data_IF_232399875159
#
_entry.id   IF_232399875159
#
_cell.length_a   1.000
_cell.length_b   1.000
_cell.length_c   1.000
_cell.angle_alpha   90.00
_cell.angle_beta   90.00
_cell.angle_gamma   90.00
#
_symmetry.space_group_name_H-M   'P 1'
#
loop_
_entity.id
_entity.type
_entity.pdbx_description
1 polymer ?
#
# COMPACT_ATOMS: atom_id res chain seq x y z
N UNK A 1 24.12 6.93 11.72
CA UNK A 1 24.25 8.38 10.70
C UNK A 1 24.69 8.43 9.01
N UNK A 2 23.90 8.15 8.64
CA UNK A 2 24.34 7.87 6.92
C UNK A 2 25.15 9.40 6.08
N UNK A 3 26.38 8.88 5.45
CA UNK A 3 27.24 9.93 5.10
C UNK A 3 26.43 11.07 3.51
N UNK A 4 25.04 10.89 3.82
CA UNK A 4 24.28 11.82 3.11
C UNK A 4 23.88 13.05 2.66
N UNK A 5 23.91 13.79 4.64
CA UNK A 5 23.07 14.38 4.93
C UNK A 5 23.38 16.14 4.66
N UNK A 6 24.03 16.28 3.27
CA UNK A 6 24.93 17.62 2.87
C UNK A 6 23.62 19.15 3.25
N UNK A 7 23.56 19.76 3.82
CA UNK A 7 23.48 21.05 4.27
C UNK A 7 24.18 22.37 3.18
N UNK A 8 22.81 23.19 2.91
CA UNK A 8 23.78 24.11 1.90
C UNK A 8 23.46 25.85 3.05
N UNK A 9 24.32 25.53 3.54
CA UNK A 9 24.26 27.53 4.00
C UNK A 9 24.79 28.06 3.79
N UNK A 10 23.63 29.38 3.68
CA UNK A 10 23.50 30.39 2.58
C UNK A 10 23.90 31.85 3.76
N UNK A 11 25.20 32.53 3.93
CA UNK A 11 25.31 33.80 4.83
C UNK A 11 25.96 34.21 4.24
N UNK A 12 26.13 35.80 3.90
CA UNK A 12 27.04 36.80 3.94
C UNK A 12 27.62 37.20 4.71
N UNK A 13 27.82 36.88 5.74
CA UNK A 13 28.93 37.43 6.78
C UNK A 13 29.40 36.23 7.20
N UNK A 14 30.77 36.55 7.42
CA UNK A 14 31.69 35.21 6.50
C UNK A 14 31.98 34.18 8.43
N UNK A 15 31.98 35.88 9.47
CA UNK A 15 31.96 35.50 10.72
C UNK A 15 30.56 34.73 11.37
N UNK A 16 29.58 35.10 10.83
CA UNK A 16 28.71 33.71 11.33
C UNK A 16 28.06 32.46 10.31
N UNK A 17 28.46 32.86 8.87
CA UNK A 17 28.86 31.44 8.28
C UNK A 17 30.11 30.67 9.19
N UNK A 18 30.88 31.11 9.48
CA UNK A 18 32.42 29.98 10.24
C UNK A 18 31.43 29.43 11.50
N UNK A 19 30.79 30.34 11.98
CA UNK A 19 30.54 29.88 13.50
C UNK A 19 29.00 28.76 13.23
N UNK A 20 28.32 28.98 12.41
CA UNK A 20 27.08 28.50 12.22
C UNK A 20 28.04 26.69 11.52
N UNK A 21 28.72 27.06 10.36
CA UNK A 21 29.27 25.61 9.68
C UNK A 21 29.90 24.61 10.70
N UNK A 22 30.80 25.53 11.78
CA UNK A 22 31.45 24.60 12.40
C UNK A 22 30.55 23.93 14.13
N UNK A 23 29.46 24.77 13.90
CA UNK A 23 27.98 24.28 14.78
C UNK A 23 27.32 22.64 14.44
N UNK A 24 27.56 22.68 12.99
CA UNK A 24 26.26 21.88 12.21
C UNK A 24 27.65 20.55 11.87
N UNK A 25 28.36 21.00 11.96
CA UNK A 25 30.25 20.02 11.62
C UNK A 25 30.42 19.81 12.89
N UNK A 26 30.33 20.32 14.21
CA UNK A 26 30.11 19.40 15.08
C UNK A 26 29.15 18.27 15.54
N UNK A 27 27.98 18.36 15.59
CA UNK A 27 27.09 17.65 15.37
C UNK A 27 27.06 16.42 14.41
N UNK A 28 28.26 16.32 13.15
CA UNK A 28 28.29 15.09 12.16
C UNK A 28 27.47 15.41 10.91
N UNK A 29 27.19 16.74 10.90
CA UNK A 29 26.36 17.14 9.58
C UNK A 29 27.41 17.43 8.23
N UNK A 30 27.10 17.28 7.16
CA UNK A 30 28.19 18.12 6.00
C UNK A 30 27.98 19.16 5.53
N UNK A 31 28.35 19.96 5.53
CA UNK A 31 28.68 21.47 5.38
C UNK A 31 29.36 22.22 3.77
N UNK A 32 28.35 22.64 3.19
CA UNK A 32 28.73 23.17 1.96
C UNK A 32 27.90 24.52 2.12
N UNK A 33 29.46 25.57 1.67
CA UNK A 33 29.31 26.70 2.21
C UNK A 33 28.48 27.89 0.91
N UNK A 34 27.71 29.28 1.09
CA UNK A 34 27.83 29.85 0.08
C UNK A 34 27.32 31.42 0.29
N UNK A 35 27.99 32.50 -0.16
CA UNK A 35 28.69 33.71 0.35
C UNK A 35 27.42 34.41 0.48
N UNK A 36 26.32 34.19 -1.17
CA UNK A 36 25.47 34.51 -1.55
C UNK A 36 24.23 34.00 -2.44
N UNK A 37 23.45 34.76 -2.69
CA UNK A 37 22.34 33.86 -2.95
C UNK A 37 22.20 32.86 -4.17
N UNK A 38 23.40 33.83 -5.54
CA UNK A 38 23.32 33.38 -6.39
C UNK A 38 24.06 32.20 -6.79
N UNK A 39 25.21 32.15 -6.06
CA UNK A 39 26.08 31.38 -5.63
C UNK A 39 25.15 29.33 -5.30
N UNK A 40 24.44 29.62 -3.83
CA UNK A 40 23.40 29.48 -3.86
C UNK A 40 22.55 28.46 -4.51
N UNK A 41 22.04 29.23 -5.45
CA UNK A 41 20.95 29.23 -6.52
C UNK A 41 21.71 28.11 -7.61
N UNK A 42 23.16 28.38 -7.82
CA UNK A 42 24.04 28.18 -9.06
C UNK A 42 24.40 25.97 -8.23
N UNK A 43 24.37 26.54 -7.07
CA UNK A 43 24.90 25.02 -6.43
C UNK A 43 24.02 24.28 -6.37
N UNK A 44 22.68 24.73 -5.68
CA UNK A 44 21.32 24.10 -5.49
C UNK A 44 21.02 23.21 -7.20
N UNK A 45 21.45 23.74 -8.51
CA UNK A 45 21.07 23.23 -9.66
C UNK A 45 22.17 22.66 -10.44
N UNK A 46 23.20 22.33 -9.81
CA UNK A 46 24.30 21.21 -9.89
C UNK A 46 24.76 20.24 -8.80
N UNK A 47 24.17 20.50 -7.54
CA UNK A 47 24.43 19.42 -6.83
C UNK A 47 23.02 19.25 -5.54
N UNK A 48 23.54 18.00 -4.49
CA UNK A 48 22.04 17.44 -4.13
C UNK A 48 22.25 17.59 -2.82
N UNK A 49 21.51 18.52 -2.13
CA UNK A 49 21.49 18.55 -0.88
C UNK A 49 20.19 18.01 -0.16
N UNK A 50 20.59 17.34 1.78
CA UNK A 50 19.87 17.31 2.11
C UNK A 50 18.36 18.23 3.01
N UNK A 51 19.12 19.83 3.65
CA UNK A 51 18.59 20.92 3.45
C UNK A 51 19.07 22.18 3.26
N UNK A 52 18.47 23.34 3.00
CA UNK A 52 18.55 24.77 2.92
C UNK A 52 18.42 25.38 3.66
N UNK A 53 19.72 25.79 4.63
CA UNK A 53 19.68 26.94 5.67
C UNK A 53 19.85 28.32 5.56
N UNK A 54 19.36 29.13 4.93
CA UNK A 54 19.84 30.52 4.05
C UNK A 54 19.40 31.99 4.50
N UNK A 55 20.12 32.80 5.05
CA UNK A 55 19.38 34.15 5.55
C UNK A 55 18.69 34.63 4.29
N UNK A 56 17.51 35.61 4.88
CA UNK A 56 16.30 36.03 4.80
C UNK A 56 16.91 37.14 3.35
N UNK A 57 18.34 38.01 3.80
CA UNK A 57 19.07 39.08 3.30
C UNK A 57 20.50 38.87 2.45
N UNK A 58 20.21 38.49 1.28
CA UNK A 58 21.66 38.17 0.95
C UNK A 58 21.32 38.80 -0.90
N UNK A 59 23.03 39.24 -0.45
CA UNK A 59 23.81 40.03 -1.72
C UNK A 59 23.26 38.69 -3.02
N UNK A 60 22.61 39.11 -4.37
CA UNK A 60 22.55 39.14 -5.81
C UNK A 60 20.87 38.05 -5.73
N UNK A 61 20.76 37.42 -4.70
CA UNK A 61 19.60 37.16 -4.79
C UNK A 61 18.76 36.94 -3.36
N UNK A 62 17.74 36.91 -2.95
CA UNK A 62 17.16 36.99 -1.91
C UNK A 62 16.72 35.81 -1.26
N UNK A 63 16.58 35.54 0.10
CA UNK A 63 16.12 33.85 0.48
C UNK A 63 15.15 33.24 0.04
N UNK A 64 14.25 34.48 -0.50
CA UNK A 64 13.08 33.94 -1.17
C UNK A 64 12.94 33.31 -2.68
N UNK A 65 14.14 33.98 -3.17
CA UNK A 65 14.48 33.61 -4.52
C UNK A 65 15.43 31.38 -4.47
N UNK A 66 16.46 31.84 -3.08
CA UNK A 66 17.22 30.79 -2.88
C UNK A 66 16.26 29.39 -2.54
N UNK A 67 14.39 29.72 -1.89
CA UNK A 67 13.77 28.62 -1.61
C UNK A 67 13.31 28.25 -2.91
N UNK A 68 12.63 29.42 -3.60
CA UNK A 68 11.95 28.64 -4.96
C UNK A 68 12.94 28.09 -5.84
N UNK A 69 14.31 28.52 -5.74
CA UNK A 69 15.07 27.13 -6.62
C UNK A 69 15.32 25.70 -6.15
N UNK A 70 15.43 25.70 -4.33
CA UNK A 70 15.49 24.33 -3.55
C UNK A 70 14.23 23.80 -4.05
N UNK A 71 12.98 24.33 -4.06
CA UNK A 71 11.61 23.55 -4.42
C UNK A 71 11.19 23.24 -5.67
N UNK A 72 12.23 24.17 -6.38
CA UNK A 72 12.01 23.47 -8.13
C UNK A 72 12.81 22.27 -8.63
N UNK A 73 13.99 22.25 -7.53
CA UNK A 73 15.13 21.01 -7.58
C UNK A 73 14.75 19.74 -7.15
N UNK A 74 14.22 20.42 -6.00
CA UNK A 74 13.25 19.28 -4.69
C UNK A 74 12.45 19.58 -4.12
N UNK A 75 11.23 19.63 -4.27
CA UNK A 75 9.88 19.98 -3.35
C UNK A 75 9.90 19.57 -2.41
N UNK A 76 10.91 18.24 -1.93
CA UNK A 76 10.51 18.19 -0.35
C UNK A 76 11.82 18.00 0.32
N UNK A 77 12.53 18.86 -0.57
CA UNK A 77 14.36 19.67 0.55
C UNK A 77 13.03 20.93 1.36
N UNK A 78 14.04 20.28 2.50
CA UNK A 78 13.54 21.53 3.67
C UNK A 78 14.24 23.01 3.64
N UNK A 79 13.85 23.80 3.41
CA UNK A 79 14.64 25.09 3.64
C UNK A 79 13.97 25.91 4.81
N UNK A 80 15.19 26.18 5.80
CA UNK A 80 14.83 27.41 6.93
C UNK A 80 15.52 28.50 6.27
N UNK A 81 14.56 29.33 6.89
CA UNK A 81 14.96 30.62 6.75
C UNK A 81 15.38 31.92 7.62
N UNK A 82 16.64 32.45 7.94
CA UNK A 82 17.36 32.92 8.96
C UNK A 82 16.89 34.79 8.86
N UNK A 83 16.35 35.39 10.03
CA UNK A 83 15.86 36.61 9.73
C UNK A 83 16.83 37.46 10.72
N UNK A 84 17.54 38.42 10.80
CA UNK A 84 17.45 39.68 11.38
C UNK A 84 16.40 40.15 12.41
N UNK A 85 15.29 40.37 11.76
CA UNK A 85 14.27 41.29 12.15
C UNK A 85 12.77 39.96 11.85
N UNK A 86 12.48 39.58 12.88
CA UNK A 86 11.37 38.88 12.72
C UNK A 86 10.16 39.44 13.16
N UNK A 87 9.49 40.17 12.26
CA UNK A 87 8.62 40.18 12.04
C UNK A 87 7.99 39.12 11.65
N UNK A 88 6.42 38.99 13.04
CA UNK A 88 5.47 37.96 12.21
C UNK A 88 4.89 38.76 10.69
N UNK A 89 4.62 39.30 9.97
CA UNK A 89 4.90 39.35 8.98
C UNK A 89 5.73 38.64 8.15
N UNK A 90 6.63 38.98 8.10
CA UNK A 90 8.16 38.18 7.47
C UNK A 90 7.89 36.56 7.46
N UNK A 91 7.97 36.21 9.05
CA UNK A 91 7.39 34.49 9.36
C UNK A 91 6.07 34.12 8.60
N UNK A 92 5.61 34.92 8.93
CA UNK A 92 3.47 34.48 8.08
C UNK A 92 4.37 34.37 6.61
N UNK A 93 4.94 34.77 5.94
CA UNK A 93 5.61 35.35 4.01
C UNK A 93 6.05 34.02 3.64
N UNK A 94 7.09 34.11 4.54
CA UNK A 94 7.99 32.80 4.33
C UNK A 94 7.08 31.22 4.39
N UNK A 95 6.03 31.01 5.48
CA UNK A 95 6.03 29.72 5.73
C UNK A 95 4.77 29.74 4.50
N UNK A 96 4.11 30.62 4.39
CA UNK A 96 3.59 31.03 2.77
C UNK A 96 4.28 30.52 1.48
N UNK A 97 5.40 30.96 1.47
CA UNK A 97 6.16 30.94 0.31
C UNK A 97 6.47 29.48 0.38
N UNK A 98 6.60 28.32 1.71
CA UNK A 98 6.73 27.23 1.62
C UNK A 98 8.07 26.73 2.04
N UNK A 99 8.60 27.76 3.03
CA UNK A 99 9.63 27.61 3.75
C UNK A 99 9.15 26.36 4.99
N UNK A 100 10.23 25.34 5.59
CA UNK A 100 9.98 24.58 6.38
C UNK A 100 9.92 24.96 7.15
N UNK A 101 10.52 26.12 8.32
CA UNK A 101 10.30 26.74 9.18
C UNK A 101 11.41 28.42 8.97
N UNK A 102 11.65 29.20 10.08
CA UNK A 102 12.26 30.23 10.07
C UNK A 102 13.48 30.11 11.45
N UNK A 103 14.08 31.00 11.38
CA UNK A 103 15.01 30.92 12.80
C UNK A 103 15.45 32.69 12.76
N UNK A 104 15.04 32.97 13.42
CA UNK A 104 15.90 34.55 14.11
C UNK A 104 17.18 34.85 14.91
N UNK A 105 17.21 35.75 14.10
CA UNK A 105 19.11 36.13 14.97
C UNK A 105 19.17 37.38 15.90
N UNK A 106 19.73 37.05 17.07
CA UNK A 106 21.14 36.21 16.96
C UNK A 106 20.90 34.52 17.28
N UNK A 107 20.97 33.80 16.55
CA UNK A 107 21.29 32.21 16.05
C UNK A 107 21.62 31.48 17.57
N UNK A 108 20.97 30.98 17.69
CA UNK A 108 21.09 30.06 19.02
C UNK A 108 21.18 28.49 18.89
N UNK A 109 22.56 28.38 19.28
CA UNK A 109 22.96 26.71 18.59
C UNK A 109 21.86 25.60 19.02
N UNK A 110 21.50 25.44 20.37
CA UNK A 110 20.89 24.65 20.50
C UNK A 110 18.96 24.72 19.65
N UNK A 111 18.35 25.93 19.72
CA UNK A 111 17.42 25.97 18.81
C UNK A 111 17.73 25.09 17.53
N UNK A 112 18.62 25.80 16.79
CA UNK A 112 19.14 25.46 15.30
C UNK A 112 19.53 24.33 15.29
N UNK A 113 19.88 23.35 16.18
CA UNK A 113 20.31 21.97 16.02
C UNK A 113 18.54 21.51 15.97
N UNK A 114 17.82 21.93 16.99
CA UNK A 114 16.54 20.93 17.03
C UNK A 114 15.88 21.23 15.53
N UNK A 115 15.62 22.30 15.09
CA UNK A 115 14.79 22.87 13.61
C UNK A 115 15.82 21.63 12.88
N UNK A 116 17.20 21.61 12.67
CA UNK A 116 17.86 20.39 11.51
C UNK A 116 17.39 19.01 11.30
N UNK A 117 17.50 18.98 12.90
CA UNK A 117 17.09 17.73 13.59
C UNK A 117 15.79 16.98 12.85
N UNK A 118 14.63 18.20 13.45
CA UNK A 118 13.41 17.61 13.19
C UNK A 118 13.37 18.35 11.54
N UNK A 119 13.50 18.69 10.60
CA UNK A 119 13.65 18.75 9.18
C UNK A 119 13.96 17.80 8.64
N UNK A 120 14.95 17.13 8.69
CA UNK A 120 15.99 16.09 8.36
C UNK A 120 15.10 15.14 8.83
N UNK A 121 14.46 14.62 9.95
CA UNK A 121 13.62 13.56 10.59
C UNK A 121 12.40 13.31 9.41
N UNK A 122 11.49 14.48 9.60
CA UNK A 122 10.42 15.28 8.35
C UNK A 122 10.59 14.19 6.83
N UNK A 123 11.84 14.77 6.58
CA UNK A 123 12.17 14.49 5.32
C UNK A 123 12.60 12.77 5.05
N UNK A 124 12.97 12.29 6.03
CA UNK A 124 13.46 11.36 5.78
C UNK A 124 11.90 10.09 6.10
N UNK A 125 10.92 10.38 6.89
CA UNK A 125 9.69 9.97 6.79
C UNK A 125 8.85 10.31 5.34
N UNK A 126 9.04 11.56 5.15
CA UNK A 126 8.65 11.63 3.98
C UNK A 126 8.80 10.50 2.53
N UNK A 127 10.48 10.43 2.42
CA UNK A 127 11.07 9.52 1.91
C UNK A 127 10.67 8.11 1.57
N UNK A 128 10.69 7.84 2.98
CA UNK A 128 10.52 6.47 3.47
C UNK A 128 8.79 6.35 3.26
N UNK A 129 8.05 7.04 3.54
CA UNK A 129 6.50 6.97 2.99
C UNK A 129 6.05 6.64 1.29
N UNK A 130 7.38 7.45 1.13
CA UNK A 130 7.22 7.50 -0.75
C UNK A 130 7.93 6.13 -1.36
N UNK A 131 9.56 5.74 -0.62
CA UNK A 131 9.43 4.53 -0.87
C UNK A 131 8.65 3.54 -0.43
N UNK A 132 7.83 3.71 0.80
CA UNK A 132 6.92 2.48 0.85
C UNK A 132 5.84 2.72 -0.03
N UNK A 133 5.49 3.40 -0.35
CA UNK A 133 4.33 3.55 -1.30
C UNK A 133 4.74 3.17 -3.07
N UNK A 134 6.24 3.27 -3.16
CA UNK A 134 6.34 2.28 -4.52
C UNK A 134 6.83 1.14 -4.20
N UNK A 135 7.16 0.29 -3.13
CA UNK A 135 7.15 -0.73 -2.95
C UNK A 135 5.66 -1.31 -2.99
N UNK A 136 4.71 -0.70 -2.29
CA UNK A 136 3.41 -1.43 -2.76
C UNK A 136 2.89 -0.66 -3.66
N UNK A 137 3.33 0.47 -4.94
CA UNK A 137 2.86 0.41 -6.01
C UNK A 137 3.26 -0.96 -6.87
N UNK A 138 4.42 -1.11 -7.00
CA UNK A 138 5.30 -2.45 -7.41
C UNK A 138 4.65 -3.62 -7.25
N UNK A 139 4.14 -3.76 -5.87
CA UNK A 139 3.34 -5.08 -5.58
C UNK A 139 2.21 -4.72 -5.99
N UNK A 140 1.57 -3.44 -6.69
CA UNK A 140 0.35 -3.16 -7.73
C UNK A 140 0.11 -3.03 -8.91
N UNK A 141 1.05 -3.55 -10.04
CA UNK A 141 1.25 -4.11 -10.93
C UNK A 141 -0.72 -4.70 -11.13
N UNK A 142 -1.09 -4.65 -12.20
CA UNK A 142 -2.96 -4.63 -12.10
C UNK A 142 -2.22 -6.32 -12.14
N UNK A 143 -3.01 -7.02 -11.60
CA UNK A 143 -2.91 -8.44 -11.08
C UNK A 143 -2.88 -8.77 -12.12
N UNK A 144 -2.16 -10.03 -13.08
CA UNK A 144 -2.57 -9.80 -14.31
C UNK A 144 -2.76 -11.34 -14.11
N UNK A 145 -4.50 -11.39 -14.07
CA UNK A 145 -5.30 -12.55 -13.84
C UNK A 145 -5.23 -13.47 -15.49
N UNK A 146 -4.14 -14.62 -15.21
CA UNK A 146 -3.92 -15.43 -16.33
C UNK A 146 -4.94 -16.67 -16.45
N UNK A 147 -5.17 -16.32 -18.12
CA UNK A 147 -6.23 -17.48 -18.30
C UNK A 147 -6.96 -16.84 -20.07
N UNK A 148 -7.34 -17.67 -20.46
CA UNK A 148 -8.10 -17.29 -21.67
C UNK A 148 -9.35 -17.97 -21.98
N UNK A 149 -9.67 -18.97 -20.98
CA UNK A 149 -10.79 -19.40 -21.12
C UNK A 149 -11.91 -18.21 -20.94
N UNK A 150 -13.15 -18.93 -21.87
CA UNK A 150 -14.74 -18.18 -22.06
C UNK A 150 -14.82 -17.76 -20.87
N UNK A 151 -15.15 -18.96 -19.38
CA UNK A 151 -15.96 -18.76 -18.27
C UNK A 151 -14.96 -17.54 -17.43
N UNK A 152 -13.04 -17.06 -17.55
CA UNK A 152 -12.73 -16.39 -17.01
C UNK A 152 -12.78 -15.16 -17.82
N UNK A 153 -13.05 -15.34 -19.20
CA UNK A 153 -13.29 -13.83 -20.20
C UNK A 153 -14.37 -13.02 -19.45
N UNK A 154 -16.03 -14.07 -19.62
CA UNK A 154 -16.97 -13.68 -19.07
C UNK A 154 -16.92 -12.82 -17.28
N UNK A 155 -16.47 -13.66 -16.65
CA UNK A 155 -16.04 -12.59 -15.25
C UNK A 155 -15.35 -11.85 -15.30
N UNK A 156 -14.61 -11.76 -16.15
CA UNK A 156 -13.24 -10.50 -15.94
C UNK A 156 -14.05 -9.00 -16.89
N UNK A 157 -14.93 -9.71 -17.95
CA UNK A 157 -16.35 -9.02 -18.58
C UNK A 157 -16.78 -8.38 -17.05
N UNK A 158 -17.46 -8.92 -16.56
CA UNK A 158 -18.34 -8.12 -15.68
C UNK A 158 -17.29 -7.37 -14.30
N UNK A 159 -16.52 -7.81 -14.01
CA UNK A 159 -15.28 -6.71 -13.32
C UNK A 159 -15.06 -5.53 -14.57
N UNK A 160 -14.94 -5.60 -15.13
CA UNK A 160 -14.78 -3.96 -16.11
C UNK A 160 -15.90 -3.56 -16.22
N UNK A 161 -17.21 -3.84 -16.16
CA UNK A 161 -18.42 -3.18 -15.97
C UNK A 161 -18.84 -2.67 -14.20
N UNK A 162 -18.52 -2.58 -13.51
CA UNK A 162 -19.02 -2.61 -12.10
C UNK A 162 -18.04 -1.87 -11.41
N UNK A 163 -16.53 -2.18 -12.18
CA UNK A 163 -15.31 -1.23 -11.94
C UNK A 163 -15.56 0.30 -12.06
N UNK A 164 -16.32 0.60 -12.96
CA UNK A 164 -16.71 2.11 -13.31
C UNK A 164 -17.65 2.85 -12.54
N UNK A 165 -18.10 1.71 -11.07
CA UNK A 165 -19.02 1.96 -10.40
C UNK A 165 -18.85 1.84 -8.98
N UNK A 166 -19.65 2.68 -8.16
CA UNK A 166 -19.39 1.95 -6.74
C UNK A 166 -19.74 1.10 -6.05
N UNK A 167 -20.86 0.79 -6.55
CA UNK A 167 -21.34 -0.55 -6.42
C UNK A 167 -20.54 -1.21 -5.78
N UNK A 168 -21.35 -1.92 -4.35
CA UNK A 168 -20.69 -3.02 -3.78
C UNK A 168 -20.52 -4.36 -4.43
N UNK A 169 -19.92 -5.08 -4.04
CA UNK A 169 -19.57 -6.30 -5.50
C UNK A 169 -18.53 -7.49 -4.41
N UNK A 170 -19.84 -8.65 -5.03
CA UNK A 170 -19.60 -9.52 -4.40
C UNK A 170 -19.18 -10.58 -4.90
N UNK A 171 -17.94 -11.30 -4.33
CA UNK A 171 -16.72 -12.45 -5.27
C UNK A 171 -17.29 -13.79 -5.01
N UNK A 172 -18.29 -14.92 -5.37
CA UNK A 172 -18.45 -15.91 -5.10
C UNK A 172 -17.70 -17.08 -5.73
N UNK A 173 -17.21 -18.10 -4.97
CA UNK A 173 -16.47 -18.62 -5.57
C UNK A 173 -15.44 -19.45 -4.41
N UNK A 174 -15.10 -21.06 -5.10
CA UNK A 174 -14.24 -21.68 -4.16
C UNK A 174 -13.10 -21.58 -3.58
N UNK A 175 -12.45 -22.17 -2.61
CA UNK A 175 -10.93 -21.55 -2.04
C UNK A 175 -10.21 -21.71 -3.12
N UNK A 176 -8.73 -20.75 -3.28
CA UNK A 176 -7.80 -21.44 -4.16
C UNK A 176 -8.68 -20.35 -5.50
N UNK A 177 -9.80 -19.94 -5.81
CA UNK A 177 -10.11 -19.64 -7.30
C UNK A 177 -9.18 -18.10 -7.73
N UNK A 178 -8.45 -17.67 -6.65
CA UNK A 178 -8.17 -16.18 -7.04
C UNK A 178 -9.05 -14.87 -6.87
N UNK A 179 -9.55 -15.35 -5.79
CA UNK A 179 -10.66 -14.20 -5.20
C UNK A 179 -10.41 -12.71 -5.44
N UNK A 180 -8.84 -12.51 -4.69
CA UNK A 180 -8.53 -11.91 -4.28
C UNK A 180 -7.89 -10.47 -5.38
N UNK A 181 -7.48 -11.62 -6.50
CA UNK A 181 -6.91 -10.90 -7.83
C UNK A 181 -8.23 -9.86 -8.36
N UNK A 182 -9.38 -11.02 -8.29
CA UNK A 182 -10.59 -10.08 -8.95
C UNK A 182 -11.00 -9.10 -8.16
N UNK A 183 -10.71 -8.79 -7.17
CA UNK A 183 -10.96 -7.74 -6.03
C UNK A 183 -10.04 -6.59 -6.45
N UNK A 184 -8.83 -6.95 -6.94
CA UNK A 184 -7.24 -5.94 -6.80
C UNK A 184 -7.79 -5.71 -8.23
N UNK A 185 -7.95 -6.71 -8.89
CA UNK A 185 -8.81 -5.84 -10.22
C UNK A 185 -9.96 -4.88 -10.51
N UNK A 186 -10.67 -5.54 -9.44
CA UNK A 186 -12.50 -4.15 -9.50
C UNK A 186 -11.75 -2.50 -8.87
N UNK A 187 -10.64 -2.58 -7.87
CA UNK A 187 -10.20 -1.65 -7.71
C UNK A 187 -9.22 -0.58 -8.57
N UNK A 188 -8.26 -1.71 -9.19
CA UNK A 188 -7.50 -0.97 -10.67
C UNK A 188 -7.96 -0.23 -11.62
N UNK A 189 -9.26 -1.08 -12.05
CA UNK A 189 -10.29 -0.54 -12.98
C UNK A 189 -11.39 0.45 -12.63
N UNK A 190 -11.25 0.79 -11.21
CA UNK A 190 -12.19 1.81 -10.69
C UNK A 190 -11.59 3.09 -10.66
N UNK A 191 -12.79 4.67 -10.54
CA UNK A 191 -12.02 5.67 -10.54
C UNK A 191 -11.39 6.13 -9.01
N UNK A 192 -10.83 4.67 -8.20
CA UNK A 192 -10.12 4.83 -7.16
C UNK A 192 -9.13 4.15 -7.11
N UNK A 193 -8.61 3.86 -8.28
CA UNK A 193 -7.26 3.10 -8.12
C UNK A 193 -5.97 3.89 -7.96
N UNK A 194 -5.96 5.22 -7.15
CA UNK A 194 -4.76 5.87 -6.87
C UNK A 194 -5.45 6.22 -5.32
N UNK A 195 -6.30 5.66 -4.89
CA UNK A 195 -6.40 5.61 -3.56
C UNK A 195 -5.99 3.82 -2.98
N UNK A 196 -5.71 3.71 -1.73
CA UNK A 196 -5.39 2.37 -1.09
C UNK A 196 -6.09 1.31 -1.15
N UNK A 197 -6.33 0.06 -1.69
CA UNK A 197 -6.36 -1.15 -1.42
C UNK A 197 -6.29 -1.65 0.00
N UNK A 198 -7.28 -2.39 1.10
CA UNK A 198 -7.08 -3.08 1.89
C UNK A 198 -7.31 -3.94 1.83
N UNK A 199 -6.74 -5.42 1.72
CA UNK A 199 -7.81 -6.71 1.92
C UNK A 199 -7.69 -7.07 3.92
N UNK A 200 -8.69 -7.85 4.22
CA UNK A 200 -8.90 -8.63 5.09
C UNK A 200 -9.64 -9.42 5.10
N UNK A 201 -8.97 -10.83 5.92
CA UNK A 201 -9.62 -12.37 5.46
C UNK A 201 -10.11 -12.13 7.05
N UNK A 202 -11.66 -12.23 6.96
CA UNK A 202 -12.14 -12.25 8.14
C UNK A 202 -12.34 -13.91 9.00
N UNK A 203 -11.49 -14.67 8.00
CA UNK A 203 -11.52 -16.37 9.04
C UNK A 203 -10.21 -16.42 9.79
N UNK A 204 -9.18 -15.62 9.16
CA UNK A 204 -8.09 -15.57 9.52
C UNK A 204 -7.55 -14.99 11.37
N UNK A 205 -8.37 -14.06 11.48
CA UNK A 205 -8.42 -12.71 12.49
C UNK A 205 -9.39 -13.69 13.84
N UNK A 206 -9.26 -14.02 15.05
CA UNK A 206 -10.44 -14.02 16.09
C UNK A 206 -11.39 -12.88 16.19
N UNK A 207 -12.66 -13.11 16.47
CA UNK A 207 -14.25 -11.89 16.10
C UNK A 207 -13.45 -10.30 16.66
N UNK A 208 -13.13 -10.92 18.31
CA UNK A 208 -12.43 -9.86 18.75
C UNK A 208 -11.47 -8.69 18.80
N UNK A 209 -10.73 -9.62 18.21
CA UNK A 209 -9.83 -8.82 17.27
C UNK A 209 -10.00 -8.33 15.70
N UNK A 210 -10.72 -9.17 15.25
CA UNK A 210 -11.41 -8.49 13.95
C UNK A 210 -12.20 -7.17 14.23
N UNK A 211 -13.19 -6.88 15.29
CA UNK A 211 -14.12 -5.96 15.33
C UNK A 211 -12.78 -4.75 15.78
N UNK A 212 -11.83 -5.01 16.94
CA UNK A 212 -10.75 -3.87 16.97
C UNK A 212 -9.94 -3.57 15.47
N UNK A 213 -9.61 -4.56 14.57
CA UNK A 213 -9.06 -4.03 13.35
C UNK A 213 -9.81 -3.27 12.38
N UNK A 214 -11.59 -3.74 11.75
CA UNK A 214 -11.82 -3.19 11.51
C UNK A 214 -12.40 -1.53 12.01
N UNK A 215 -12.93 -1.28 13.62
CA UNK A 215 -13.69 -0.51 13.74
C UNK A 215 -12.38 0.26 14.14
N UNK A 216 -11.10 -0.06 14.59
CA UNK A 216 -10.36 0.67 15.56
C UNK A 216 -11.00 0.85 16.99
N UNK A 217 -10.03 0.98 18.21
CA UNK A 217 -10.58 1.20 19.61
C UNK A 217 -10.21 2.68 20.42
N UNK A 218 -10.72 3.10 21.39
CA UNK A 218 -10.59 4.15 22.23
C UNK A 218 -9.81 3.45 22.90
N UNK A 219 -9.01 4.33 23.99
CA UNK A 219 -8.56 3.90 24.92
C UNK A 219 -9.33 3.90 26.00
N UNK A 220 -8.77 2.46 26.68
CA UNK A 220 -9.78 1.91 27.49
C UNK A 220 -10.90 0.71 27.68
N UNK A 221 -11.00 0.76 25.75
CA UNK A 221 -11.74 -0.05 25.22
C UNK A 221 -12.09 -1.30 26.03
N UNK A 222 -11.04 -2.24 25.97
CA UNK A 222 -10.75 -3.83 26.49
C UNK A 222 -9.29 -3.54 27.59
N UNK A 223 -9.01 -4.68 27.98
CA UNK A 223 -7.58 -4.95 28.86
C UNK A 223 -6.99 -4.78 28.01
N UNK A 224 -5.43 -4.32 28.08
CA UNK A 224 -4.66 -3.51 27.20
C UNK A 224 -4.87 -2.60 25.92
N UNK A 225 -5.87 -1.69 26.06
CA UNK A 225 -5.89 -0.99 25.00
C UNK A 225 -5.33 0.79 25.79
N UNK A 226 -3.85 0.87 25.85
CA UNK A 226 -3.18 1.88 26.17
C UNK A 226 -3.39 2.94 25.77
N UNK A 227 -3.76 3.01 24.13
CA UNK A 227 -3.75 3.89 24.06
C UNK A 227 -5.52 4.07 23.00
N UNK A 228 -5.01 5.12 21.84
CA UNK A 228 -6.52 5.08 20.92
C UNK A 228 -5.63 4.01 19.05
N UNK A 229 -6.54 3.61 18.48
CA UNK A 229 -5.85 2.54 17.47
C UNK A 229 -7.11 3.07 16.16
N UNK A 230 -6.93 3.39 15.56
CA UNK A 230 -7.63 3.34 13.82
C UNK A 230 -7.80 2.23 14.08
N UNK A 231 -9.28 2.05 12.91
CA UNK A 231 -9.69 1.02 12.32
C UNK A 231 -9.45 0.82 10.65
N UNK A 232 -9.49 0.02 10.00
CA UNK A 232 -9.59 -0.11 8.46
C UNK A 232 -10.41 0.15 8.00
N UNK A 233 -11.59 0.34 8.58
CA UNK A 233 -12.66 1.43 8.04
C UNK A 233 -12.41 2.86 7.61
N UNK A 234 -11.57 3.37 8.91
CA UNK A 234 -10.85 4.77 9.14
C UNK A 234 -9.72 5.16 7.98
N UNK A 235 -9.21 3.99 8.07
CA UNK A 235 -7.42 4.27 7.43
C UNK A 235 -8.24 3.77 5.52
N UNK A 236 -8.70 2.96 5.61
CA UNK A 236 -9.66 3.20 3.76
C UNK A 236 -10.31 4.28 3.28
N UNK A 237 -10.54 5.06 3.72
CA UNK A 237 -11.26 6.67 3.84
C UNK A 237 -10.96 6.66 2.14
N UNK A 238 -11.79 7.12 1.52
CA UNK A 238 -12.24 7.50 0.06
C UNK A 238 -11.22 6.08 -0.81
N UNK A 239 -11.07 5.09 -0.12
CA UNK A 239 -10.33 3.62 -0.91
C UNK A 239 -10.93 2.56 -0.85
N UNK A 240 -10.44 1.42 -1.32
CA UNK A 240 -11.67 0.37 -1.37
C UNK A 240 -11.00 -0.45 0.01
N UNK A 241 -11.83 -1.19 0.68
CA UNK A 241 -11.82 -2.56 1.37
C UNK A 241 -12.11 -3.84 1.30
N UNK A 242 -11.19 -4.52 1.14
CA UNK A 242 -12.14 -5.94 0.32
C UNK A 242 -11.93 -6.96 1.90
N UNK A 243 -13.48 -7.58 1.85
CA UNK A 243 -13.92 -8.71 2.79
C UNK A 243 -13.60 -9.87 2.61
N UNK A 244 -12.29 -10.52 2.43
CA UNK A 244 -12.68 -11.80 2.20
C UNK A 244 -13.17 -13.12 3.69
N UNK A 245 -13.34 -14.27 2.56
CA UNK A 245 -14.21 -14.68 3.35
C UNK A 245 -15.13 -14.25 4.71
N UNK A 246 -15.90 -13.21 4.11
CA UNK A 246 -17.46 -12.89 4.90
C UNK A 246 -18.38 -13.49 5.48
N UNK A 247 -18.85 -14.47 4.73
CA UNK A 247 -20.06 -15.70 5.36
C UNK A 247 -19.09 -15.79 7.07
N UNK A 248 -17.83 -15.34 7.37
CA UNK A 248 -17.41 -16.65 8.79
C UNK A 248 -17.65 -15.36 9.65
N UNK A 249 -17.99 -13.96 9.36
CA UNK A 249 -18.20 -12.92 10.61
C UNK A 249 -19.40 -13.63 11.40
N UNK A 250 -19.15 -13.10 12.66
CA UNK A 250 -20.14 -13.70 14.01
C UNK A 250 -20.99 -12.14 13.49
N UNK A 251 -22.42 -12.83 13.80
CA UNK A 251 -23.89 -12.28 13.55
C UNK A 251 -23.41 -10.77 14.25
N UNK A 252 -22.85 -10.69 15.49
CA UNK A 252 -22.62 -9.14 15.97
C UNK A 252 -21.67 -8.50 15.04
N UNK A 253 -20.53 -8.23 14.90
CA UNK A 253 -19.99 -8.27 13.16
C UNK A 253 -20.58 -7.98 12.16
N UNK A 254 -21.80 -8.72 11.90
CA UNK A 254 -22.59 -8.39 10.61
C UNK A 254 -23.46 -7.12 10.66
N UNK A 255 -23.73 -6.69 11.59
CA UNK A 255 -24.75 -5.59 12.52
C UNK A 255 -23.88 -4.37 12.18
N UNK A 256 -22.53 -4.68 12.43
CA UNK A 256 -21.69 -3.56 12.72
C UNK A 256 -21.09 -3.41 11.23
N UNK A 257 -21.03 -3.82 10.62
CA UNK A 257 -20.39 -4.01 8.91
C UNK A 257 -21.40 -3.43 7.92
N UNK A 258 -23.27 -4.15 8.21
CA UNK A 258 -24.18 -3.09 7.52
C UNK A 258 -24.22 -1.45 7.67
N UNK A 259 -24.06 -1.09 9.67
CA UNK A 259 -24.39 0.06 9.43
C UNK A 259 -23.23 0.98 8.67
N UNK A 260 -22.07 0.51 8.80
CA UNK A 260 -21.42 1.21 7.57
C UNK A 260 -21.41 0.96 6.14
N UNK A 261 -21.85 -0.06 5.72
CA UNK A 261 -22.21 0.00 4.29
C UNK A 261 -23.77 0.85 3.94
N UNK A 262 -24.42 1.14 5.24
CA UNK A 262 -25.94 1.30 4.86
C UNK A 262 -25.54 3.07 5.29
N UNK A 263 -25.22 3.28 6.51
CA UNK A 263 -25.20 4.86 7.08
C UNK A 263 -23.69 5.61 6.38
N UNK A 264 -22.40 4.99 5.89
CA UNK A 264 -21.30 5.36 5.71
C UNK A 264 -20.93 5.97 7.13
N UNK A 265 -21.33 5.42 8.06
CA UNK A 265 -20.71 5.76 10.01
C UNK A 265 -20.58 4.26 10.17
N UNK A 266 -19.73 4.83 11.56
CA UNK A 266 -19.27 3.95 12.64
C UNK A 266 -18.73 4.30 13.51
N UNK A 267 -18.26 3.33 15.10
CA UNK A 267 -18.14 4.12 15.94
C UNK A 267 -16.56 3.31 16.50
N UNK A 268 -16.12 3.93 17.16
CA UNK A 268 -14.79 2.80 17.63
C UNK A 268 -15.43 1.91 18.59
N UNK A 269 -14.14 1.01 18.86
CA UNK A 269 -14.68 0.16 20.21
C UNK A 269 -14.43 0.52 21.53
N UNK A 270 -15.37 0.75 22.37
CA UNK A 270 -15.04 1.39 23.84
C UNK A 270 -15.81 3.02 23.15
N UNK A 271 -15.83 3.39 22.66
CA UNK A 271 -16.19 5.06 21.61
C UNK A 271 -17.94 5.23 21.50
N UNK A 272 -18.11 6.94 21.22
CA UNK A 272 -19.01 7.31 21.67
C UNK A 272 -19.44 8.17 20.07
N UNK A 273 -18.56 8.36 19.47
CA UNK A 273 -17.92 8.91 18.77
C UNK A 273 -18.17 9.11 17.79
N UNK A 274 -19.39 8.91 16.27
CA UNK A 274 -19.71 8.81 15.32
C UNK A 274 -18.69 9.02 13.85
N UNK A 275 -18.04 8.13 13.17
CA UNK A 275 -17.35 8.67 12.26
C UNK A 275 -17.97 8.53 11.05
N UNK A 276 -17.63 9.47 9.82
CA UNK A 276 -17.99 9.51 8.73
C UNK A 276 -17.03 8.64 7.79
N UNK A 277 -17.28 7.87 6.62
CA UNK A 277 -16.35 7.25 6.09
C UNK A 277 -16.98 7.17 4.50
N UNK A 278 -16.04 7.41 3.31
CA UNK A 278 -16.52 7.21 2.07
C UNK A 278 -15.58 6.01 1.77
N UNK A 279 -15.49 4.66 1.32
CA UNK A 279 -15.48 3.68 1.14
C UNK A 279 -16.07 2.75 -0.13
N UNK A 280 -15.30 2.06 -0.97
CA UNK A 280 -16.01 1.40 -2.04
C UNK A 280 -15.48 -0.21 -0.81
N UNK A 281 -16.72 -0.77 -1.20
CA UNK A 281 -16.84 -2.44 -0.22
C UNK A 281 -16.52 -3.56 -1.42
N UNK A 282 -15.52 -4.10 -1.43
CA UNK A 282 -15.54 -5.62 -2.18
C UNK A 282 -15.89 -6.65 -1.17
N UNK A 283 -16.37 -7.90 -1.29
CA UNK A 283 -16.90 -8.88 -0.48
C UNK A 283 -15.97 -10.33 -1.49
N UNK A 284 -15.85 -10.93 -0.60
CA UNK A 284 -15.61 -12.49 -0.73
C UNK A 284 -16.25 -13.59 0.25
N UNK A 285 -16.63 -14.71 -0.44
CA UNK A 285 -16.73 -15.96 0.18
C UNK A 285 -17.11 -17.01 -1.05
N UNK A 286 -16.43 -18.40 0.10
CA UNK A 286 -16.82 -19.32 -0.87
C UNK A 286 -17.86 -20.09 -0.23
N UNK A 287 -18.68 -19.62 1.05
CA UNK A 287 -19.86 -19.95 1.30
C UNK A 287 -21.32 -19.59 0.42
N UNK A 288 -22.32 -20.70 0.33
CA UNK A 288 -23.34 -20.17 0.29
C UNK A 288 -24.14 -19.07 1.31
N UNK A 289 -24.07 -17.47 1.35
CA UNK A 289 -24.58 -16.38 2.17
C UNK A 289 -26.27 -16.85 2.55
N UNK A 290 -26.99 -17.18 1.11
CA UNK A 290 -28.63 -17.26 1.28
C UNK A 290 -29.01 -18.46 1.66
N UNK A 291 -27.98 -19.27 1.82
CA UNK A 291 -28.72 -20.58 2.84
C UNK A 291 -28.17 -20.71 4.11
N UNK A 292 -26.90 -19.96 4.37
CA UNK A 292 -26.25 -19.66 6.26
C UNK A 292 -27.80 -18.08 6.12
N UNK A 293 -28.06 -16.97 5.21
CA UNK A 293 -28.81 -16.19 5.78
C UNK A 293 -30.70 -16.70 6.01
N UNK A 294 -30.92 -18.17 5.53
CA UNK A 294 -32.17 -19.14 5.84
C UNK A 294 -31.84 -19.66 7.41
N UNK A 295 -30.88 -20.35 7.25
CA UNK A 295 -31.17 -20.37 8.80
C UNK A 295 -30.40 -19.47 9.98
N UNK A 296 -30.37 -18.57 9.96
CA UNK A 296 -29.90 -17.50 10.74
C UNK A 296 -28.29 -17.29 10.94
N UNK A 297 -27.41 -18.04 10.36
CA UNK A 297 -26.22 -18.09 10.44
C UNK A 297 -25.72 -16.51 10.14
N UNK A 298 -26.67 -15.98 9.03
CA UNK A 298 -25.79 -14.69 8.42
C UNK A 298 -27.28 -13.94 8.23
N UNK A 299 -26.70 -12.83 8.49
CA UNK A 299 -28.23 -11.86 8.51
C UNK A 299 -28.22 -11.82 7.10
N UNK A 300 -29.72 -11.36 6.50
CA UNK A 300 -30.60 -11.08 5.31
C UNK A 300 -30.39 -9.83 5.06
N UNK A 301 -30.40 -8.97 5.76
CA UNK A 301 -30.33 -7.63 5.26
C UNK A 301 -28.56 -6.97 5.15
N UNK A 302 -27.63 -7.78 5.37
CA UNK A 302 -26.86 -7.50 5.07
C UNK A 302 -26.06 -8.40 3.70
N UNK A 303 -26.66 -9.77 3.50
CA UNK A 303 -26.89 -10.23 2.46
C UNK A 303 -27.45 -9.41 0.93
N UNK A 304 -28.43 -9.07 1.54
CA UNK A 304 -28.89 -7.69 0.07
C UNK A 304 -27.96 -6.76 -0.29
N UNK A 305 -27.35 -6.22 0.88
CA UNK A 305 -26.50 -5.28 0.71
C UNK A 305 -24.97 -5.60 0.35
N UNK A 306 -24.38 -6.82 0.16
CA UNK A 306 -23.43 -7.39 -0.36
C UNK A 306 -23.47 -7.79 -1.92
N UNK A 307 -24.88 -8.32 -2.03
CA UNK A 307 -25.29 -9.00 -3.02
C UNK A 307 -25.67 -7.86 -4.39
N UNK A 308 -25.64 -7.15 -4.53
CA UNK A 308 -25.65 -5.97 -5.16
C UNK A 308 -25.14 -6.03 -7.00
N UNK A 309 -23.62 -6.51 -6.70
CA UNK A 309 -23.31 -7.22 -7.84
C UNK A 309 -22.62 -8.61 -7.69
N UNK A 310 -23.13 -9.72 -7.67
CA UNK A 310 -22.52 -10.85 -7.61
C UNK A 310 -21.73 -11.07 -8.78
N UNK A 311 -20.47 -11.88 -8.64
CA UNK A 311 -19.36 -12.21 -9.86
C UNK A 311 -19.04 -13.55 -9.51
N UNK A 312 -19.48 -14.35 -10.37
CA UNK A 312 -19.21 -15.92 -9.89
C UNK A 312 -17.62 -16.07 -10.42
N UNK A 313 -16.62 -16.69 -9.98
CA UNK A 313 -15.26 -16.52 -10.28
C UNK A 313 -15.01 -18.37 -10.29
N UNK A 314 -14.96 -19.21 -11.31
CA UNK A 314 -14.76 -20.15 -11.97
C UNK A 314 -14.01 -21.29 -11.31
N UNK A 315 -14.16 -22.45 -10.92
CA UNK A 315 -13.52 -23.29 -10.32
C UNK A 315 -12.59 -23.51 -10.84
N UNK A 316 -11.57 -24.10 -11.46
CA UNK A 316 -10.29 -24.62 -11.99
C UNK A 316 -10.32 -25.34 -13.23
N UNK A 317 -11.76 -26.04 -12.83
CA UNK A 317 -12.40 -27.18 -13.59
C UNK A 317 -13.13 -27.04 -14.67
N UNK A 318 -13.56 -25.86 -14.13
CA UNK A 318 -14.10 -25.19 -15.44
C UNK A 318 -13.70 -24.67 -16.54
N UNK A 319 -12.33 -24.23 -16.39
CA UNK A 319 -11.46 -23.09 -17.15
C UNK A 319 -10.11 -24.27 -17.43
N UNK A 320 -10.05 -25.63 -17.71
CA UNK A 320 -9.10 -26.41 -17.95
C UNK A 320 -7.82 -25.80 -19.02
N UNK A 321 -8.71 -25.29 -19.68
CA UNK A 321 -7.58 -24.47 -21.32
C UNK A 321 -6.72 -23.62 -20.59
N UNK A 322 -7.35 -22.96 -19.08
CA UNK A 322 -5.64 -22.18 -18.24
C UNK A 322 -4.74 -22.69 -17.54
N UNK A 323 -4.92 -24.12 -17.63
CA UNK A 323 -4.02 -24.71 -16.74
C UNK A 323 -2.51 -24.79 -17.51
N UNK A 324 -2.66 -24.78 -18.74
CA UNK A 324 -1.28 -24.90 -19.10
C UNK A 324 -0.45 -23.75 -19.12
N UNK A 325 -0.97 -22.65 -19.00
CA UNK A 325 -0.81 -21.49 -18.96
C UNK A 325 -0.73 -20.82 -17.31
N UNK A 326 -1.05 -20.86 -16.77
CA UNK A 326 -1.07 -20.90 -15.13
C UNK A 326 0.15 -21.83 -15.01
N UNK A 327 0.32 -23.21 -15.08
CA UNK A 327 1.25 -24.09 -15.03
C UNK A 327 2.98 -23.46 -15.55
N UNK A 328 2.95 -23.08 -16.48
CA UNK A 328 4.46 -22.34 -17.12
C UNK A 328 4.88 -21.12 -16.57
N UNK A 329 3.54 -20.46 -16.26
CA UNK A 329 3.83 -19.11 -14.99
C UNK A 329 4.28 -19.52 -13.89
N UNK A 330 3.94 -20.36 -13.04
CA UNK A 330 3.91 -21.00 -11.83
C UNK A 330 5.63 -21.42 -12.06
N UNK A 331 5.92 -21.94 -12.94
CA UNK A 331 7.25 -23.21 -13.23
C UNK A 331 8.45 -21.83 -13.31
N UNK A 332 8.01 -20.48 -14.47
CA UNK A 332 8.96 -19.30 -14.20
C UNK A 332 9.43 -18.80 -13.16
N UNK A 333 8.39 -18.53 -12.31
CA UNK A 333 8.37 -17.87 -10.93
C UNK A 333 9.08 -18.52 -9.98
N UNK A 334 8.54 -20.15 -9.66
CA UNK A 334 9.81 -20.64 -8.79
C UNK A 334 10.60 -21.02 -9.47
N UNK A 335 11.17 -21.10 -10.34
CA UNK A 335 12.57 -21.56 -11.11
C UNK A 335 13.38 -20.31 -11.10
N UNK A 336 13.10 -19.43 -11.07
CA UNK A 336 13.43 -17.86 -10.66
C UNK A 336 13.94 -17.26 -9.11
N UNK A 337 12.66 -18.37 -8.25
CA UNK A 337 13.06 -18.18 -7.22
C UNK A 337 14.16 -18.96 -6.41
N UNK A 338 13.97 -20.32 -7.01
CA UNK A 338 14.64 -21.12 -6.57
C UNK A 338 16.28 -21.25 -6.72
N UNK A 339 16.15 -20.23 -7.67
CA UNK A 339 17.79 -19.70 -8.53
C UNK A 339 18.22 -20.90 -9.70
N UNK A 340 17.39 -21.73 -9.83
CA UNK A 340 17.60 -23.05 -11.07
C UNK A 340 18.18 -22.25 -12.45
N UNK A 341 19.01 -22.75 -12.29
CA UNK A 341 20.06 -23.20 -14.00
C UNK A 341 19.32 -23.41 -15.33
N UNK A 342 19.05 -22.59 -15.96
CA UNK A 342 18.58 -22.71 -17.22
C UNK A 342 16.78 -22.95 -17.17
N UNK A 343 15.77 -22.99 -18.57
CA UNK A 343 14.79 -23.13 -18.55
C UNK A 343 14.26 -24.03 -18.36
N UNK A 344 13.07 -24.85 -17.25
CA UNK A 344 12.86 -26.03 -16.59
C UNK A 344 11.56 -26.02 -18.18
N UNK A 345 11.55 -26.85 -18.79
CA UNK A 345 10.57 -27.57 -19.53
C UNK A 345 9.55 -28.52 -18.85
N UNK A 346 8.25 -28.04 -19.84
CA UNK A 346 7.42 -29.31 -19.04
C UNK A 346 6.85 -29.67 -20.57
N UNK A 347 7.13 -31.01 -20.63
CA UNK A 347 6.87 -32.28 -21.07
C UNK A 347 5.27 -32.21 -21.79
N UNK A 348 4.47 -32.29 -22.72
CA UNK A 348 3.55 -32.62 -23.23
C UNK A 348 3.15 -34.10 -22.38
N UNK A 349 3.40 -35.02 -21.75
CA UNK A 349 2.78 -35.84 -20.98
C UNK A 349 2.11 -35.24 -19.71
N UNK A 350 3.32 -34.06 -19.22
CA UNK A 350 2.64 -33.65 -17.74
C UNK A 350 1.80 -32.61 -17.74
N UNK A 351 1.55 -31.73 -19.05
CA UNK A 351 0.42 -31.33 -19.46
C UNK A 351 -0.85 -31.74 -19.36
N UNK A 352 -0.43 -32.82 -19.98
CA UNK A 352 -1.73 -33.79 -19.95
C UNK A 352 -2.09 -34.11 -18.45
N UNK A 353 -1.29 -34.68 -17.96
CA UNK A 353 -1.41 -34.91 -16.47
C UNK A 353 -2.49 -33.70 -15.63
N UNK A 354 -1.37 -32.72 -15.62
CA UNK A 354 -2.33 -31.60 -15.05
C UNK A 354 -3.61 -31.33 -15.55
N UNK A 355 -4.20 -31.27 -16.84
CA UNK A 355 -5.09 -30.83 -17.50
C UNK A 355 -6.02 -32.29 -16.83
N UNK A 356 -5.71 -33.17 -16.87
CA UNK A 356 -6.52 -34.75 -16.37
C UNK A 356 -7.42 -34.29 -15.05
N UNK A 357 -6.59 -33.58 -14.22
CA UNK A 357 -6.90 -33.61 -12.78
C UNK A 357 -8.27 -32.86 -12.70
N UNK A 358 -8.42 -32.43 -10.82
CA UNK A 358 -10.21 -31.68 -11.50
C UNK A 358 -9.85 -30.66 -10.52
N UNK A 359 -8.60 -30.90 -9.91
CA UNK A 359 -8.07 -29.67 -9.02
C UNK A 359 -8.92 -28.67 -7.78
N UNK A 360 -9.19 -29.64 -6.88
CA UNK A 360 -10.61 -29.07 -5.97
C UNK A 360 -9.47 -28.24 -5.26
N UNK A 361 -8.64 -27.41 -4.73
CA UNK A 361 -8.43 -26.91 -4.25
C UNK A 361 -7.66 -25.52 -5.07
N UNK A 362 -8.23 -26.19 -6.63
CA UNK A 362 -7.61 -24.71 -7.85
C UNK A 362 -6.99 -24.22 -7.45
N UNK A 363 -6.54 -22.97 -8.31
CA UNK A 363 -5.11 -22.25 -8.43
C UNK A 363 -4.05 -22.68 -7.63
N UNK A 364 -4.63 -22.48 -6.38
CA UNK A 364 -3.75 -22.65 -4.88
C UNK A 364 -3.14 -24.08 -5.02
N UNK A 365 -3.76 -25.18 -5.55
CA UNK A 365 -3.56 -26.53 -5.47
C UNK A 365 -2.67 -26.97 -6.50
N UNK A 366 -2.87 -25.61 -7.74
CA UNK A 366 -2.04 -26.33 -9.03
C UNK A 366 -0.40 -25.39 -8.27
N UNK A 367 -0.45 -24.17 -7.87
CA UNK A 367 0.74 -23.59 -7.27
C UNK A 367 1.34 -24.59 -6.55
N UNK A 368 0.79 -24.68 -5.43
CA UNK A 368 1.68 -25.77 -4.91
C UNK A 368 2.28 -26.88 -5.00
N UNK A 369 1.51 -27.49 -5.95
CA UNK A 369 1.88 -28.44 -6.82
C UNK A 369 3.28 -28.84 -7.69
N UNK A 370 3.24 -27.79 -8.46
CA UNK A 370 4.09 -27.26 -8.72
C UNK A 370 5.77 -27.03 -8.19
N UNK A 371 5.27 -25.83 -7.66
CA UNK A 371 6.26 -25.84 -6.63
C UNK A 371 7.31 -27.12 -6.11
N UNK A 372 6.40 -27.72 -5.44
CA UNK A 372 6.90 -29.16 -4.88
C UNK A 372 7.23 -29.95 -6.00
N UNK A 373 6.82 -29.89 -7.14
CA UNK A 373 7.71 -30.53 -8.69
C UNK A 373 8.77 -29.74 -8.54
N UNK A 374 8.77 -29.04 -8.65
CA UNK A 374 10.27 -28.05 -8.74
C UNK A 374 11.28 -28.50 -8.04
N UNK A 375 10.84 -28.26 -6.52
CA UNK A 375 11.99 -29.10 -5.41
C UNK A 375 12.17 -30.44 -5.70
N UNK A 376 11.17 -31.44 -5.68
CA UNK A 376 12.14 -32.97 -6.32
C UNK A 376 12.58 -33.37 -7.27
N UNK A 377 12.14 -32.69 -8.26
CA UNK A 377 12.87 -32.60 -9.88
C UNK A 377 14.24 -32.17 -9.76
N UNK A 378 15.21 -32.70 -10.31
CA UNK A 378 16.36 -32.67 -10.76
C UNK A 378 16.58 -32.56 -11.91
N UNK A 379 16.82 -31.55 -12.44
CA UNK A 379 17.33 -30.97 -14.03
C UNK A 379 16.32 -30.50 -14.81
N UNK A 380 16.50 -30.24 -15.71
CA UNK A 380 15.37 -29.08 -16.64
C UNK A 380 13.97 -29.77 -17.27
N UNK A 381 13.76 -31.02 -16.74
CA UNK A 381 12.33 -31.45 -16.97
C UNK A 381 11.89 -31.24 -16.15
N UNK A 382 10.52 -31.04 -15.80
CA UNK A 382 9.15 -31.24 -14.87
C UNK A 382 8.76 -32.98 -15.34
N UNK A 383 8.39 -33.34 -14.93
CA UNK A 383 8.01 -35.00 -15.46
C UNK A 383 6.50 -35.21 -14.70
N UNK A 384 5.81 -35.97 -14.32
CA UNK A 384 4.39 -36.38 -14.36
C UNK A 384 4.60 -37.00 -12.79
N UNK A 385 5.49 -38.05 -12.92
CA UNK A 385 5.56 -37.98 -11.32
C UNK A 385 6.14 -37.23 -10.18
N UNK A 386 7.13 -36.12 -10.68
CA UNK A 386 7.51 -34.99 -9.94
C UNK A 386 5.82 -34.74 -9.37
N UNK A 387 4.76 -34.57 -9.82
CA UNK A 387 3.71 -33.87 -9.28
C UNK A 387 3.24 -34.20 -8.11
N UNK A 388 3.26 -35.35 -8.14
CA UNK A 388 2.46 -35.95 -6.86
C UNK A 388 0.82 -35.93 -6.70
N UNK A 389 0.22 -36.10 -8.01
CA UNK A 389 -0.60 -35.54 -7.82
C UNK A 389 -1.78 -36.66 -7.09
N UNK A 390 -2.57 -36.75 -5.61
CA UNK A 390 -3.41 -37.75 -5.57
C UNK A 390 -4.14 -37.97 -6.53
N UNK A 391 -4.46 -39.69 -6.27
CA UNK A 391 -5.44 -40.54 -7.81
C UNK A 391 -6.65 -40.34 -6.91
N UNK A 392 -7.13 -39.18 -7.30
CA UNK A 392 -8.59 -38.60 -7.06
C UNK A 392 -9.19 -38.53 -8.66
N UNK A 393 -10.75 -38.37 -8.57
CA UNK A 393 -11.33 -38.39 -9.62
C UNK A 393 -10.61 -37.37 -10.81
N UNK A 394 -11.15 -38.34 -11.83
CA UNK A 394 -10.47 -37.42 -13.25
C UNK A 394 -11.82 -36.40 -13.43
N UNK A 395 -11.11 -35.57 -14.24
CA UNK A 395 -12.21 -34.43 -14.64
C UNK A 395 -13.13 -35.00 -15.71
N UNK A 396 -14.48 -35.61 -15.76
CA UNK A 396 -15.49 -36.22 -16.62
C UNK A 396 -15.40 -35.54 -17.76
#
# INVERSE_FOLDING_TARGET
MKATDRILLVEDKESLRAVLKKTLEAEGFGVEEAPDGRAAVEKIRRDRYAMVLTDLRLPGASGHEVLTAAQSADPEMPVILMTAYGTIRDAVSAMKAGAYDYLEKPVDADHLLALVRRALDHRSLLHENVLLKERFSQELDVPEILGESAALKSALDQVRRVAATDATVLLLGESGTGKELFARAVHHLSGRKTHSFFPINCAAIPDNLLESELFGYERGAFTGATGTKRGKFEIADKGTLFLDEIGDLSLGLQGKVLRVIEQRQFERVGGTETRSVDIRLVAATNKDLKGLAAQGAFRQDLYFRLSVFPINVPPLRERLDDVPILARHFVKKFAAEQKKRGPIVLPPETLAALAAYSWPGNVRELENAIERALILGEGSRLLPEHLQLPAGPRAA
#
